data_IF_389567001161
#
_entry.id   IF_389567001161
#
_cell.length_a   1.000
_cell.length_b   1.000
_cell.length_c   1.000
_cell.angle_alpha   90.00
_cell.angle_beta   90.00
_cell.angle_gamma   90.00
#
_symmetry.space_group_name_H-M   'P 1'
#
loop_
_entity.id
_entity.type
_entity.pdbx_description
1 polymer ?
#
# COMPACT_ATOMS: atom_id res chain seq x y z
N UNK A 1 -24.31 -5.29 16.50
CA UNK A 1 -23.02 -5.54 15.41
C UNK A 1 -22.10 -5.45 15.62
N UNK A 2 -21.17 -6.06 14.83
CA UNK A 2 -19.62 -6.47 15.03
C UNK A 2 -18.73 -5.51 13.59
N UNK A 3 -17.99 -5.18 14.42
CA UNK A 3 -17.47 -3.79 13.32
C UNK A 3 -15.78 -4.54 13.29
N UNK A 4 -15.68 -3.59 12.08
CA UNK A 4 -13.91 -4.01 11.68
C UNK A 4 -13.21 -2.78 12.15
N UNK A 5 -12.36 -2.51 12.79
CA UNK A 5 -11.26 -1.96 13.37
C UNK A 5 -10.12 -1.66 12.12
N UNK A 6 -10.48 -0.50 11.58
CA UNK A 6 -9.45 -0.12 10.54
C UNK A 6 -8.40 1.21 10.84
N UNK A 7 -7.25 0.32 11.25
CA UNK A 7 -6.05 1.43 11.78
C UNK A 7 -5.25 1.95 10.25
N UNK A 8 -5.25 3.05 10.50
CA UNK A 8 -4.31 3.83 9.17
C UNK A 8 -5.14 4.01 8.26
N UNK A 9 -6.57 3.94 8.32
CA UNK A 9 -7.69 3.86 7.46
C UNK A 9 -8.28 5.45 6.71
N UNK A 10 -6.76 6.38 7.36
CA UNK A 10 -7.05 7.79 6.77
C UNK A 10 -6.21 8.00 5.56
N UNK A 11 -5.43 7.15 5.49
CA UNK A 11 -4.08 6.86 4.48
C UNK A 11 -4.77 5.93 3.06
N UNK A 12 -3.48 6.22 2.32
CA UNK A 12 -4.38 6.23 0.74
C UNK A 12 -4.90 4.78 0.54
N UNK A 13 -3.99 3.34 1.00
CA UNK A 13 -4.91 2.31 0.81
C UNK A 13 -5.95 2.02 1.69
N UNK A 14 -5.62 2.15 2.99
CA UNK A 14 -6.48 2.31 3.88
C UNK A 14 -8.39 2.58 3.92
N UNK A 15 -7.85 4.10 3.34
CA UNK A 15 -9.05 5.03 2.79
C UNK A 15 -9.96 4.24 1.81
N UNK A 16 -9.63 3.49 0.46
CA UNK A 16 -9.97 2.68 -0.20
C UNK A 16 -10.17 1.65 0.35
N UNK A 17 -9.99 0.91 1.05
CA UNK A 17 -10.33 -0.41 1.88
C UNK A 17 -11.79 0.02 2.37
N UNK A 18 -11.49 1.17 3.46
CA UNK A 18 -12.44 1.04 4.36
C UNK A 18 -14.20 1.66 3.26
N UNK A 19 -13.34 2.37 2.32
CA UNK A 19 -14.56 2.93 1.26
C UNK A 19 -15.33 2.04 0.62
N UNK A 20 -14.96 0.77 0.68
CA UNK A 20 -15.47 -1.07 -0.22
C UNK A 20 -15.93 -1.11 0.94
N UNK A 21 -15.46 -1.49 2.07
CA UNK A 21 -16.25 -1.91 3.18
C UNK A 21 -17.47 -1.17 3.44
N UNK A 22 -17.37 0.03 3.89
CA UNK A 22 -18.73 0.80 3.39
C UNK A 22 -20.19 0.42 2.27
N UNK A 23 -19.54 0.38 1.42
CA UNK A 23 -20.51 0.23 0.02
C UNK A 23 -20.51 -1.61 0.07
N UNK A 24 -20.09 -2.20 0.78
CA UNK A 24 -20.07 -3.56 1.20
C UNK A 24 -20.85 -3.66 2.10
N UNK A 25 -21.62 -2.84 3.27
CA UNK A 25 -22.43 -2.30 4.66
C UNK A 25 -21.54 -3.15 5.95
N UNK A 26 -20.40 -3.10 5.33
CA UNK A 26 -19.94 -3.35 7.04
C UNK A 26 -19.32 -1.69 7.73
N UNK A 27 -19.99 -2.59 9.23
CA UNK A 27 -19.46 -1.38 9.98
C UNK A 27 -18.08 -1.29 9.99
N UNK A 28 -17.38 -0.01 10.21
CA UNK A 28 -15.86 0.25 10.36
C UNK A 28 -15.94 1.54 11.16
N UNK A 29 -15.01 0.79 12.29
CA UNK A 29 -14.20 2.08 13.14
C UNK A 29 -13.28 2.30 12.38
N UNK A 30 -12.47 3.97 12.49
CA UNK A 30 -11.36 4.02 11.56
C UNK A 30 -10.61 4.55 12.46
N UNK A 31 -9.17 3.85 12.56
CA UNK A 31 -8.29 5.07 14.14
C UNK A 31 -6.96 5.38 13.17
N UNK A 32 -7.01 6.67 13.26
CA UNK A 32 -5.80 7.17 12.33
C UNK A 32 -5.25 8.63 13.30
N UNK A 33 -4.23 8.85 13.00
CA UNK A 33 -3.00 10.07 13.38
C UNK A 33 -3.15 11.31 12.80
N UNK A 34 -3.86 10.91 11.40
CA UNK A 34 -3.34 11.70 11.09
C UNK A 34 -2.16 12.39 10.02
N UNK A 35 -0.75 11.68 10.83
CA UNK A 35 0.47 11.91 10.61
C UNK A 35 0.70 11.36 8.74
N UNK A 36 0.17 10.87 7.94
CA UNK A 36 0.30 10.95 6.80
C UNK A 36 -1.10 10.82 5.60
N UNK A 37 -1.86 10.54 6.58
CA UNK A 37 -3.29 10.09 6.26
C UNK A 37 -4.37 11.96 6.19
N UNK A 38 -5.35 11.45 5.77
CA UNK A 38 -6.34 12.78 5.27
C UNK A 38 -7.90 12.62 6.09
N UNK A 39 -8.01 13.32 6.66
CA UNK A 39 -9.44 12.86 7.71
C UNK A 39 -10.48 12.89 6.29
N UNK A 40 -10.04 14.11 5.24
CA UNK A 40 -11.12 14.17 4.04
C UNK A 40 -11.36 12.86 3.41
N UNK A 41 -10.28 11.80 3.62
CA UNK A 41 -10.23 10.07 2.52
C UNK A 41 -11.01 9.42 3.97
N UNK A 42 -11.45 9.67 4.93
CA UNK A 42 -12.57 8.58 5.66
C UNK A 42 -14.18 9.16 5.42
N UNK A 43 -14.62 8.16 4.71
CA UNK A 43 -15.76 8.46 4.40
C UNK A 43 -17.04 7.42 4.99
N UNK A 44 -16.26 7.26 6.31
CA UNK A 44 -17.39 5.87 7.20
C UNK A 44 -17.62 6.93 8.02
N UNK A 45 -18.74 6.26 8.56
CA UNK A 45 -19.25 7.27 9.64
C UNK A 45 -18.44 7.54 11.30
N UNK A 46 -17.87 6.29 11.65
CA UNK A 46 -17.22 6.32 13.10
C UNK A 46 -15.10 6.55 12.65
N UNK A 47 -14.90 7.41 13.26
CA UNK A 47 -13.59 8.17 13.24
C UNK A 47 -12.90 8.16 14.26
N UNK A 48 -11.97 7.82 14.66
CA UNK A 48 -11.21 8.34 15.92
C UNK A 48 -9.90 8.94 15.48
N UNK A 49 -9.68 9.82 15.88
CA UNK A 49 -8.10 10.24 15.97
C UNK A 49 -7.62 10.39 17.12
N UNK A 50 -6.15 9.44 16.60
CA UNK A 50 -5.38 9.05 17.82
C UNK A 50 -4.67 8.25 17.51
N UNK A 51 -3.20 7.49 18.33
CA UNK A 51 -2.16 7.19 17.81
C UNK A 51 -2.37 5.60 18.58
N UNK A 52 -2.13 4.86 17.62
CA UNK A 52 -2.23 3.37 17.57
C UNK A 52 -0.95 3.06 19.03
N UNK A 53 -0.56 4.25 19.29
CA UNK A 53 0.69 3.88 20.03
C UNK A 53 0.31 3.92 21.48
N UNK A 54 -0.84 4.38 21.67
CA UNK A 54 -2.09 5.02 22.93
C UNK A 54 -2.55 3.33 23.42
N UNK A 55 -2.05 3.00 24.37
CA UNK A 55 -2.30 1.76 24.55
C UNK A 55 -4.29 1.30 25.50
N UNK A 56 -4.29 2.65 25.91
CA UNK A 56 -5.31 3.35 26.94
C UNK A 56 -6.43 3.28 25.51
N UNK A 57 -5.85 4.33 24.61
CA UNK A 57 -7.32 4.52 23.53
C UNK A 57 -7.55 3.40 22.76
N UNK A 58 -6.85 2.15 22.74
CA UNK A 58 -6.74 0.93 22.02
C UNK A 58 -7.95 0.54 23.05
N UNK A 59 -7.31 0.19 24.14
CA UNK A 59 -8.52 -0.63 25.15
C UNK A 59 -9.37 0.37 25.26
N UNK A 60 -9.88 1.47 25.09
CA UNK A 60 -10.98 1.76 25.05
C UNK A 60 -11.89 2.05 23.75
N UNK A 61 -11.25 1.70 22.66
CA UNK A 61 -12.09 1.33 21.44
C UNK A 61 -12.28 -0.10 21.67
N UNK A 62 -11.72 -1.15 21.59
CA UNK A 62 -12.05 -2.47 21.71
C UNK A 62 -13.14 -2.74 23.24
N UNK A 63 -13.54 -1.99 24.01
CA UNK A 63 -14.38 -1.99 24.71
C UNK A 63 -15.68 -1.21 24.66
N UNK A 64 -15.57 0.08 23.83
CA UNK A 64 -16.66 0.57 23.77
C UNK A 64 -17.08 0.18 21.96
N UNK A 65 -16.82 -0.39 21.25
CA UNK A 65 -16.93 -1.10 19.73
C UNK A 65 -16.97 -2.73 20.02
N UNK A 66 -17.77 -3.50 19.83
CA UNK A 66 -17.53 -4.70 19.23
C UNK A 66 -17.09 -5.39 18.32
N UNK A 67 -15.49 -5.44 18.19
CA UNK A 67 -14.32 -5.34 17.44
C UNK A 67 -14.22 -6.97 17.05
N UNK A 68 -14.70 -7.63 15.90
CA UNK A 68 -14.51 -8.94 15.17
C UNK A 68 -13.18 -9.14 14.79
N UNK A 69 -12.62 -8.29 14.08
CA UNK A 69 -11.14 -8.07 12.80
C UNK A 69 -10.89 -6.62 12.88
N UNK A 70 -9.45 -6.99 13.22
CA UNK A 70 -8.58 -5.93 13.12
C UNK A 70 -7.95 -5.89 11.39
N UNK A 71 -8.06 -4.86 10.96
CA UNK A 71 -7.05 -3.96 9.47
C UNK A 71 -6.26 -2.98 10.00
N UNK A 72 -4.91 -3.74 9.16
CA UNK A 72 -3.82 -2.86 9.90
C UNK A 72 -3.25 -2.35 8.56
N UNK A 73 -3.00 -1.01 8.35
CA UNK A 73 -2.31 -0.55 7.57
C UNK A 73 -1.24 0.71 8.11
N UNK A 74 -1.51 1.02 9.26
CA UNK A 74 -0.85 1.96 9.68
C UNK A 74 0.75 1.89 9.93
N UNK A 75 1.34 2.26 8.91
CA UNK A 75 3.24 2.11 8.86
C UNK A 75 4.05 3.62 8.21
N UNK A 76 5.26 3.42 9.23
CA UNK A 76 6.06 4.04 8.29
C UNK A 76 6.53 3.59 7.24
N UNK A 77 6.47 3.83 5.86
CA UNK A 77 6.75 3.04 4.31
C UNK A 77 8.24 3.77 3.76
N UNK A 78 8.50 5.05 3.91
CA UNK A 78 9.38 5.72 3.03
C UNK A 78 10.59 4.57 3.43
N UNK A 79 11.11 3.74 2.20
CA UNK A 79 12.57 2.71 2.06
C UNK A 79 13.71 3.60 2.70
N UNK A 80 14.30 4.90 1.78
CA UNK A 80 15.11 5.62 1.87
C UNK A 80 15.34 6.33 3.35
N UNK A 81 14.01 6.80 4.09
CA UNK A 81 14.35 7.03 5.45
C UNK A 81 14.28 5.95 6.24
N UNK A 82 13.88 5.14 6.17
CA UNK A 82 14.01 3.40 6.65
C UNK A 82 15.62 3.42 7.22
N UNK A 83 16.49 3.21 6.16
CA UNK A 83 17.72 3.72 5.73
C UNK A 83 18.54 4.27 7.13
N UNK A 84 17.97 6.30 6.50
CA UNK A 84 18.55 6.90 7.58
C UNK A 84 17.68 6.88 8.86
N UNK A 85 17.13 6.44 9.21
CA UNK A 85 16.20 6.82 10.93
C UNK A 85 15.86 5.59 10.97
N UNK A 86 16.50 4.19 10.83
CA UNK A 86 15.72 2.72 11.08
C UNK A 86 15.05 2.41 13.07
N UNK A 87 15.06 2.98 13.59
CA UNK A 87 15.13 2.90 15.38
C UNK A 87 13.44 3.97 15.34
N UNK A 88 13.18 5.08 14.33
CA UNK A 88 11.83 5.27 13.77
C UNK A 88 10.72 4.15 13.30
N UNK A 89 11.50 3.48 12.25
CA UNK A 89 10.59 1.96 12.04
C UNK A 89 9.94 1.34 12.89
N UNK A 90 11.18 0.92 13.53
CA UNK A 90 11.42 -0.31 14.29
C UNK A 90 10.30 -0.01 15.71
N UNK A 91 10.35 1.08 16.03
CA UNK A 91 9.34 2.14 17.31
C UNK A 91 7.89 1.94 16.88
N UNK A 92 7.96 2.57 15.80
CA UNK A 92 6.16 2.52 15.13
C UNK A 92 6.05 1.42 14.57
N UNK A 93 6.34 1.05 13.56
CA UNK A 93 6.06 -0.60 13.26
C UNK A 93 6.48 -1.87 13.59
N UNK A 94 7.04 -2.00 15.02
CA UNK A 94 6.91 -3.14 15.10
C UNK A 94 6.40 -2.80 16.91
N UNK A 95 6.90 -2.21 17.49
CA UNK A 95 6.56 -1.82 18.89
C UNK A 95 5.22 -1.38 19.45
N UNK A 96 4.46 -0.66 18.17
CA UNK A 96 2.60 -0.46 18.42
C UNK A 96 2.18 -1.72 17.47
N UNK A 97 2.87 -2.36 16.43
CA UNK A 97 1.80 -3.45 16.71
C UNK A 97 2.23 -4.51 17.85
N UNK A 98 3.34 -5.02 18.36
CA UNK A 98 3.14 -5.74 19.19
C UNK A 98 1.68 -5.29 20.44
N UNK A 99 2.16 -4.11 20.93
CA UNK A 99 0.74 -3.75 21.65
C UNK A 99 -0.47 -3.80 21.08
N UNK A 100 -0.48 -3.82 19.58
CA UNK A 100 -2.12 -4.06 19.00
C UNK A 100 -2.35 -5.35 19.44
N UNK A 101 -1.64 -6.38 19.37
CA UNK A 101 -1.47 -7.75 19.25
C UNK A 101 -1.52 -8.48 20.86
N UNK A 102 -1.19 -7.43 21.71
CA UNK A 102 -2.05 -7.97 23.26
C UNK A 102 -2.69 -7.49 23.59
N UNK A 103 -2.83 -6.20 23.24
CA UNK A 103 -4.57 -5.73 23.03
C UNK A 103 -5.29 -6.29 22.42
N UNK A 104 -5.88 -6.74 21.12
CA UNK A 104 -6.32 -7.69 20.90
C UNK A 104 -6.90 -9.12 21.47
N UNK A 105 -5.42 -9.87 22.08
CA UNK A 105 -5.63 -11.13 22.82
C UNK A 105 -6.74 -10.69 24.22
N UNK A 106 -6.27 -9.94 24.48
CA UNK A 106 -6.64 -9.53 25.75
C UNK A 106 -8.36 -9.35 26.25
N UNK A 107 -8.76 -9.01 24.70
CA UNK A 107 -10.31 -8.51 24.30
C UNK A 107 -10.77 -9.69 23.62
N UNK A 108 -9.97 -11.06 23.44
CA UNK A 108 -10.67 -11.88 22.58
C UNK A 108 -10.64 -11.64 21.25
N UNK A 109 -10.17 -10.61 20.41
CA UNK A 109 -10.20 -10.15 19.02
C UNK A 109 -8.91 -11.00 18.43
N UNK A 110 -9.34 -12.34 18.14
CA UNK A 110 -8.28 -13.30 16.85
C UNK A 110 -7.59 -13.58 15.53
N UNK A 111 -8.08 -12.29 14.84
CA UNK A 111 -8.63 -12.08 13.41
C UNK A 111 -7.95 -10.88 13.02
N UNK A 112 -6.95 -10.61 11.83
CA UNK A 112 -6.01 -9.63 11.51
C UNK A 112 -6.03 -9.96 9.84
N UNK A 113 -6.05 -8.39 8.96
CA UNK A 113 -5.85 -8.42 7.56
C UNK A 113 -4.41 -7.38 8.09
N UNK A 114 -3.41 -7.92 7.81
CA UNK A 114 -2.00 -7.33 7.52
C UNK A 114 -1.38 -6.49 6.23
N UNK A 115 -1.51 -5.34 6.23
CA UNK A 115 -0.31 -4.64 4.92
C UNK A 115 0.62 -4.78 5.26
N UNK A 116 1.31 -5.93 4.14
CA UNK A 116 2.64 -6.44 4.17
C UNK A 116 3.05 -5.59 2.70
N UNK A 117 4.45 -5.96 2.29
CA UNK A 117 5.13 -5.60 0.79
C UNK A 117 5.50 -6.39 0.26
N UNK A 118 6.00 -6.00 -0.78
CA UNK A 118 7.20 -7.12 -1.64
C UNK A 118 8.49 -6.91 -0.73
N UNK A 119 8.53 -5.70 -0.36
CA UNK A 119 9.86 -5.10 0.41
C UNK A 119 10.63 -6.20 1.13
N UNK A 120 9.79 -7.20 1.46
CA UNK A 120 10.05 -8.71 2.15
C UNK A 120 11.04 -9.64 1.66
N UNK A 121 10.95 -9.61 0.44
CA UNK A 121 11.65 -10.41 -0.41
C UNK A 121 12.95 -9.93 -0.80
N UNK A 122 13.77 -8.51 -0.76
CA UNK A 122 14.67 -7.63 -1.31
C UNK A 122 14.92 -7.92 -2.87
N UNK A 123 16.26 -8.71 -2.95
CA UNK A 123 16.65 -8.59 -4.28
C UNK A 123 16.26 -9.92 -4.29
N UNK A 124 15.70 -9.61 -5.96
CA UNK A 124 14.68 -11.19 -6.01
C UNK A 124 15.81 -12.66 -6.78
N UNK A 125 15.49 -13.78 -6.27
CA UNK A 125 16.76 -14.52 -7.21
C UNK A 125 15.85 -15.31 -8.63
N UNK A 126 14.84 -14.94 -8.57
CA UNK A 126 13.59 -15.06 -9.85
C UNK A 126 12.44 -14.44 -9.62
N UNK A 127 12.07 -14.14 -10.69
CA UNK A 127 10.73 -13.58 -11.09
C UNK A 127 10.16 -14.10 -12.43
N UNK A 128 8.79 -14.17 -12.33
CA UNK A 128 7.93 -13.74 -11.38
C UNK A 128 8.08 -13.94 -9.58
N UNK A 129 8.01 -13.48 -8.67
CA UNK A 129 8.07 -13.70 -6.94
C UNK A 129 6.59 -14.12 -6.83
N UNK A 130 6.79 -15.43 -6.55
CA UNK A 130 5.73 -16.50 -5.61
C UNK A 130 5.92 -16.11 -3.92
N UNK A 131 4.70 -16.70 -3.05
CA UNK A 131 5.16 -16.65 -1.56
C UNK A 131 6.06 -17.20 -1.34
N UNK A 132 6.59 -18.46 -2.33
CA UNK A 132 7.69 -19.52 -1.28
C UNK A 132 8.88 -18.56 -1.50
N UNK A 133 8.91 -17.52 -2.31
CA UNK A 133 10.83 -17.12 -2.54
C UNK A 133 10.89 -16.62 -1.04
N UNK A 134 11.75 -16.79 -1.18
CA UNK A 134 12.98 -16.28 0.44
C UNK A 134 13.21 -14.91 0.36
N UNK A 135 12.94 -14.65 1.79
CA UNK A 135 12.62 -13.27 2.32
C UNK A 135 13.84 -12.80 3.05
N UNK A 136 14.38 -11.58 2.51
CA UNK A 136 15.34 -11.29 2.72
C UNK A 136 15.55 -9.67 2.43
N UNK A 137 14.99 -9.18 3.14
CA UNK A 137 14.71 -7.40 2.85
C UNK A 137 16.19 -6.76 3.19
N UNK A 138 16.00 -5.92 2.16
CA UNK A 138 17.67 -5.08 1.64
C UNK A 138 17.83 -4.10 2.79
N UNK A 139 16.43 -3.59 3.65
CA UNK A 139 16.04 -2.22 3.98
C UNK A 139 15.29 -2.70 5.78
N UNK A 140 15.13 -1.17 6.37
CA UNK A 140 15.03 -1.61 7.58
C UNK A 140 13.23 -1.26 7.93
N UNK A 141 12.54 -0.72 6.84
CA UNK A 141 10.90 -1.38 6.14
C UNK A 141 10.71 -2.81 6.12
N UNK A 142 11.34 -3.07 5.05
CA UNK A 142 11.11 -4.43 4.54
C UNK A 142 10.99 -5.25 5.64
N UNK A 143 12.69 -5.65 6.86
CA UNK A 143 12.80 -6.06 8.05
C UNK A 143 11.65 -6.26 8.73
N UNK A 144 10.68 -4.53 9.19
CA UNK A 144 9.72 -4.44 10.25
C UNK A 144 8.89 -5.24 9.31
N UNK A 145 8.40 -4.99 8.08
CA UNK A 145 7.18 -5.70 7.69
C UNK A 145 7.24 -7.31 8.02
N UNK A 146 8.67 -7.78 7.76
CA UNK A 146 8.68 -9.00 8.00
C UNK A 146 8.45 -9.77 9.48
N UNK A 147 9.21 -8.95 10.23
CA UNK A 147 9.30 -9.13 11.68
C UNK A 147 8.00 -9.31 12.21
N UNK A 148 6.57 -8.71 11.75
CA UNK A 148 5.62 -8.42 11.76
C UNK A 148 4.78 -9.79 11.40
N UNK A 149 5.25 -10.28 10.32
CA UNK A 149 4.62 -11.50 9.68
C UNK A 149 5.25 -12.53 10.31
N UNK A 150 6.20 -12.84 11.08
CA UNK A 150 6.69 -13.77 11.74
C UNK A 150 5.84 -13.52 13.08
N UNK A 151 5.93 -12.29 14.01
CA UNK A 151 4.62 -12.43 14.97
C UNK A 151 3.23 -12.83 15.07
N UNK A 152 2.95 -12.64 13.66
CA UNK A 152 1.82 -12.91 13.48
C UNK A 152 1.88 -14.58 13.64
N UNK A 153 2.49 -15.46 12.92
CA UNK A 153 3.28 -16.52 12.54
C UNK A 153 3.01 -17.20 14.05
N UNK A 154 3.29 -17.04 14.73
CA UNK A 154 3.91 -17.06 16.12
C UNK A 154 2.58 -17.21 17.11
N UNK A 155 1.81 -15.60 16.73
CA UNK A 155 0.49 -15.64 17.54
C UNK A 155 -0.64 -16.85 17.06
N UNK A 156 -0.70 -17.14 15.70
CA UNK A 156 -1.19 -18.04 15.66
C UNK A 156 -1.53 -19.21 15.99
N UNK A 157 -0.20 -19.52 15.77
CA UNK A 157 0.51 -20.84 16.86
C UNK A 157 0.13 -21.41 18.40
N UNK A 158 0.29 -19.73 18.89
CA UNK A 158 0.44 -20.16 20.59
C UNK A 158 -1.20 -19.41 21.20
N UNK A 159 -1.55 -18.42 20.11
CA UNK A 159 -3.30 -17.99 20.75
C UNK A 159 -4.23 -18.47 19.57
N UNK A 160 -4.18 -19.34 18.59
CA UNK A 160 -5.21 -19.14 17.71
C UNK A 160 -5.52 -18.24 16.91
N UNK A 161 -4.52 -16.82 16.42
CA UNK A 161 -5.18 -15.67 16.18
C UNK A 161 -4.73 -15.92 14.95
N UNK A 162 -5.78 -16.05 13.77
CA UNK A 162 -5.84 -15.72 12.91
C UNK A 162 -5.24 -14.57 11.67
N UNK A 163 -4.46 -14.91 10.52
CA UNK A 163 -4.34 -13.68 10.06
C UNK A 163 -4.55 -13.84 8.28
N UNK A 164 -4.65 -12.95 7.91
CA UNK A 164 -4.32 -12.69 6.12
C UNK A 164 -2.83 -11.54 5.87
N UNK A 165 -1.87 -12.32 5.71
CA UNK A 165 -0.70 -11.01 5.41
C UNK A 165 -0.77 -11.10 4.23
N UNK A 166 -1.05 -9.40 3.23
CA UNK A 166 -1.01 -9.46 1.70
C UNK A 166 0.11 -8.39 1.66
N UNK A 167 1.05 -9.06 0.90
CA UNK A 167 2.15 -8.25 0.28
C UNK A 167 1.92 -7.91 -0.74
N UNK A 168 1.89 -6.59 -1.17
CA UNK A 168 1.35 -6.05 -2.23
C UNK A 168 2.58 -4.74 -3.14
N UNK A 169 2.82 -5.11 -4.06
CA UNK A 169 3.96 -4.53 -5.01
C UNK A 169 3.53 -2.92 -5.20
N UNK A 170 3.46 -1.99 -6.35
CA UNK A 170 3.38 -1.05 -6.40
C UNK A 170 1.85 -0.75 -6.28
N UNK A 171 1.14 -0.28 -5.43
CA UNK A 171 -0.03 0.79 -5.26
C UNK A 171 -0.05 1.95 -5.86
N UNK A 172 -1.34 1.71 -6.75
CA UNK A 172 -1.21 3.15 -7.76
C UNK A 172 -2.98 3.35 -8.24
N UNK A 173 -2.93 4.54 -8.88
CA UNK A 173 -4.37 4.36 -8.87
C UNK A 173 -5.38 5.77 -7.68
N UNK A 174 -6.61 5.74 -8.55
CA UNK A 174 -7.69 6.75 -7.19
C UNK A 174 -9.05 5.93 -7.60
N UNK A 175 -9.11 5.85 -6.54
CA UNK A 175 -11.27 5.73 -7.02
C UNK A 175 -11.61 6.37 -8.13
N UNK A 176 -12.70 5.32 -8.91
CA UNK A 176 -13.22 5.30 -9.85
C UNK A 176 -14.12 7.08 -9.91
N UNK A 177 -14.99 7.13 -9.34
CA UNK A 177 -15.38 7.93 -9.28
C UNK A 177 -15.09 9.64 -8.15
N UNK A 178 -13.06 9.75 -8.19
CA UNK A 178 -12.59 10.53 -8.11
C UNK A 178 -13.04 10.98 -6.31
N UNK A 179 -13.41 10.29 -5.81
CA UNK A 179 -13.56 10.46 -4.09
C UNK A 179 -12.87 10.87 -3.07
N UNK A 180 -11.46 9.85 -3.52
CA UNK A 180 -10.11 8.94 -2.73
C UNK A 180 -9.43 9.08 -3.45
N UNK A 181 -8.09 9.39 -3.50
CA UNK A 181 -6.71 8.93 -4.07
C UNK A 181 -5.66 8.98 -3.71
N UNK A 182 -4.87 8.93 -3.91
CA UNK A 182 -3.51 9.20 -3.73
C UNK A 182 -2.75 10.50 -3.41
N UNK A 183 -2.42 10.54 -1.82
CA UNK A 183 -1.81 12.39 -1.53
C UNK A 183 -0.83 12.13 -0.84
N UNK A 184 0.27 12.26 -0.60
CA UNK A 184 1.43 11.70 -0.04
C UNK A 184 2.33 13.42 -0.02
N UNK A 185 3.18 13.52 1.29
CA UNK A 185 3.64 14.75 1.43
C UNK A 185 5.05 14.38 2.67
N UNK A 186 5.99 14.36 1.46
CA UNK A 186 6.37 14.53 0.64
C UNK A 186 5.90 13.54 -0.38
N UNK A 187 6.02 13.49 -1.90
CA UNK A 187 5.38 12.84 -2.90
C UNK A 187 7.01 11.53 -3.63
N UNK A 188 6.50 10.91 -3.40
CA UNK A 188 8.04 9.67 -3.49
C UNK A 188 7.75 8.62 -4.78
N UNK A 189 6.09 8.45 -5.29
CA UNK A 189 5.88 7.42 -5.89
C UNK A 189 6.29 8.27 -7.31
N UNK A 190 6.53 7.05 -8.42
CA UNK A 190 7.00 7.00 -9.99
C UNK A 190 4.90 8.32 -10.31
N UNK A 191 4.32 7.25 -10.48
CA UNK A 191 3.21 8.04 -10.79
C UNK A 191 2.76 9.49 -10.87
N UNK A 192 2.21 9.38 -9.53
CA UNK A 192 2.05 10.72 -8.94
C UNK A 192 2.92 12.04 -9.45
N UNK A 193 4.42 11.83 -8.98
CA UNK A 193 5.15 12.82 -9.63
C UNK A 193 5.19 12.74 -10.47
N UNK A 194 4.89 11.83 -11.95
CA UNK A 194 4.38 12.03 -13.35
C UNK A 194 3.79 13.39 -13.30
N UNK A 195 2.43 12.78 -12.79
CA UNK A 195 1.51 13.14 -12.82
C UNK A 195 1.08 14.72 -12.63
N UNK A 196 1.87 14.52 -11.43
CA UNK A 196 2.40 16.34 -10.95
C UNK A 196 2.95 17.39 -12.22
N UNK A 197 3.88 16.85 -12.42
CA UNK A 197 4.61 17.35 -14.13
C UNK A 197 3.59 17.63 -15.09
N UNK A 198 3.08 16.72 -15.45
CA UNK A 198 2.16 16.66 -17.05
C UNK A 198 1.11 18.03 -16.14
N UNK A 199 0.51 18.22 -15.09
CA UNK A 199 -0.55 19.09 -14.56
C UNK A 199 0.25 20.66 -14.52
N UNK A 200 1.47 20.87 -14.17
CA UNK A 200 2.20 22.00 -14.24
C UNK A 200 2.49 22.50 -16.03
N UNK A 201 2.28 21.07 -16.52
CA UNK A 201 3.02 21.60 -17.95
C UNK A 201 1.15 21.92 -18.79
N UNK A 202 0.25 21.21 -18.44
CA UNK A 202 -1.25 21.18 -19.18
C UNK A 202 -1.03 22.38 -18.33
N UNK A 203 -1.05 23.25 -17.13
CA UNK A 203 -1.45 24.89 -16.84
C UNK A 203 -0.29 25.65 -17.22
N UNK A 204 0.23 25.63 -18.30
CA UNK A 204 1.55 26.43 -19.12
C UNK A 204 2.17 27.09 -18.18
N UNK A 205 2.48 26.62 -17.28
CA UNK A 205 3.72 26.66 -16.09
C UNK A 205 5.31 26.23 -16.53
N UNK A 206 5.53 27.45 -16.45
CA UNK A 206 7.40 27.58 -17.18
C UNK A 206 8.06 26.46 -16.08
N UNK A 207 8.62 25.20 -16.29
CA UNK A 207 9.23 24.42 -15.63
C UNK A 207 10.57 24.85 -15.37
N UNK A 208 10.78 24.81 -14.50
CA UNK A 208 12.16 24.72 -13.89
C UNK A 208 13.00 23.56 -14.11
N UNK A 209 14.72 23.37 -13.94
CA UNK A 209 15.38 21.79 -14.38
C UNK A 209 14.93 21.21 -13.49
N UNK A 210 14.19 21.39 -12.39
CA UNK A 210 14.02 20.41 -10.82
C UNK A 210 12.54 19.71 -11.26
N UNK A 211 11.93 20.32 -12.47
CA UNK A 211 10.10 19.66 -13.13
C UNK A 211 10.86 18.38 -13.83
N UNK A 212 11.69 17.64 -14.14
CA UNK A 212 11.37 16.77 -15.00
C UNK A 212 11.48 15.76 -14.43
N UNK A 213 11.09 14.36 -15.32
CA UNK A 213 10.85 13.16 -14.68
C UNK A 213 12.22 12.64 -14.69
N UNK A 214 12.83 11.83 -13.98
CA UNK A 214 14.14 11.09 -13.74
C UNK A 214 13.75 9.74 -13.80
N UNK A 215 14.41 9.26 -14.57
CA UNK A 215 14.69 8.10 -15.16
C UNK A 215 16.03 7.47 -14.77
N UNK A 216 16.14 6.76 -13.11
CA UNK A 216 16.89 6.57 -12.62
C UNK A 216 17.17 4.65 -13.28
N UNK A 217 18.63 5.44 -14.01
CA UNK A 217 19.39 3.92 -14.94
C UNK A 217 18.52 3.39 -16.01
N UNK A 218 19.20 3.35 -17.35
CA UNK A 218 18.89 3.24 -18.54
C UNK A 218 19.90 1.82 -18.84
N UNK A 219 20.31 1.14 -18.05
CA UNK A 219 20.62 0.31 -18.15
C UNK A 219 20.67 -1.30 -17.64
N UNK A 220 19.90 -1.35 -17.42
CA UNK A 220 18.97 -2.63 -16.68
C UNK A 220 18.90 -3.70 -18.12
N UNK A 221 19.63 -4.56 -16.98
CA UNK A 221 18.99 -5.97 -18.01
C UNK A 221 17.25 -6.25 -18.48
N UNK A 222 16.67 -5.31 -18.95
CA UNK A 222 15.40 -5.25 -19.37
C UNK A 222 14.84 -4.70 -20.25
N UNK A 223 13.81 -4.74 -21.58
CA UNK A 223 13.71 -4.60 -22.90
C UNK A 223 14.36 -3.42 -23.35
N UNK A 224 13.84 -2.29 -22.20
CA UNK A 224 14.13 -0.79 -22.36
C UNK A 224 15.09 -0.26 -21.65
N UNK A 225 16.12 -0.97 -21.21
CA UNK A 225 17.28 -0.72 -19.78
C UNK A 225 16.70 -0.35 -19.08
N UNK A 226 14.97 0.27 -18.40
CA UNK A 226 14.97 0.67 -17.01
C UNK A 226 14.18 -0.01 -16.63
N UNK A 227 13.91 -0.17 -14.85
CA UNK A 227 13.30 -0.99 -14.16
C UNK A 227 12.25 -1.11 -14.40
N UNK A 228 11.51 -2.38 -14.17
CA UNK A 228 10.58 -2.95 -14.19
C UNK A 228 9.52 -3.26 -12.93
N UNK A 229 8.39 -2.91 -12.46
CA UNK A 229 7.95 -2.71 -11.60
C UNK A 229 6.12 -3.44 -11.71
N UNK A 230 5.52 -3.63 -10.86
CA UNK A 230 4.25 -4.38 -10.70
C UNK A 230 3.55 -2.82 -10.24
N UNK A 231 2.95 -2.62 -10.73
CA UNK A 231 1.24 -1.62 -10.38
C UNK A 231 0.12 -2.36 -10.45
N UNK A 232 -0.13 -2.41 -8.97
CA UNK A 232 -1.58 -2.48 -8.83
C UNK A 232 -2.64 -1.60 -8.51
N UNK A 233 -4.14 -1.42 -9.29
CA UNK A 233 -4.74 -0.36 -8.70
C UNK A 233 -5.09 -0.58 -7.37
N UNK A 234 -5.39 -0.05 -6.77
CA UNK A 234 -6.26 0.53 -5.28
C UNK A 234 -7.24 0.34 -5.18
N UNK A 235 -8.19 -0.28 -5.74
CA UNK A 235 -9.24 -0.70 -6.09
C UNK A 235 -9.35 -2.15 -6.16
N UNK A 236 -8.58 -2.81 -6.89
CA UNK A 236 -7.95 -4.28 -7.24
C UNK A 236 -7.32 -4.39 -5.54
N UNK A 237 -6.81 -4.07 -5.29
CA UNK A 237 -6.03 -4.10 -3.97
C UNK A 237 -7.40 -4.34 -2.66
N UNK A 238 -8.43 -2.51 -2.58
CA UNK A 238 -9.35 -2.87 -1.74
C UNK A 238 -9.90 -4.50 -2.01
N UNK A 239 -10.43 -4.93 -3.16
CA UNK A 239 -11.35 -6.14 -3.44
C UNK A 239 -10.25 -7.23 -2.62
N UNK A 240 -8.98 -7.57 -2.64
CA UNK A 240 -8.45 -8.62 -2.16
C UNK A 240 -8.53 -8.18 -0.72
N UNK A 241 -7.91 -7.32 -0.41
CA UNK A 241 -8.55 -7.02 1.43
C UNK A 241 -10.14 -7.32 1.81
N UNK A 242 -11.06 -6.88 1.38
CA UNK A 242 -12.52 -7.70 1.85
C UNK A 242 -12.39 -8.78 1.63
N UNK A 243 -11.50 -9.86 0.63
CA UNK A 243 -11.78 -11.25 0.54
C UNK A 243 -11.15 -11.71 1.88
N UNK A 244 -10.06 -11.06 2.17
CA UNK A 244 -9.47 -11.63 2.93
C UNK A 244 -10.28 -11.22 4.45
N UNK A 245 -11.18 -9.94 4.87
CA UNK A 245 -11.96 -9.99 6.08
C UNK A 245 -13.07 -11.26 5.42
N UNK A 246 -13.15 -11.06 4.72
CA UNK A 246 -14.35 -12.42 4.05
C UNK A 246 -14.06 -13.97 4.39
N UNK A 247 -12.76 -13.86 4.14
CA UNK A 247 -11.85 -15.24 4.38
C UNK A 247 -12.05 -15.67 6.29
N UNK A 248 -11.22 -14.56 6.56
CA UNK A 248 -11.45 -14.88 8.04
C UNK A 248 -12.59 -15.00 8.82
N UNK A 249 -13.06 -14.00 8.42
CA UNK A 249 -14.93 -14.37 9.41
C UNK A 249 -15.29 -15.40 8.84
N UNK A 250 -15.52 -16.33 7.91
CA UNK A 250 -15.71 -17.76 7.20
C UNK A 250 -14.96 -18.37 8.04
N UNK A 251 -14.12 -18.71 8.67
CA UNK A 251 -13.15 -19.28 9.25
C UNK A 251 -12.14 -20.09 9.09
N UNK A 252 -11.89 -19.45 7.63
CA UNK A 252 -10.36 -19.66 7.14
C UNK A 252 -9.01 -19.40 7.45
N UNK A 253 -7.73 -20.54 7.26
CA UNK A 253 -6.82 -20.48 8.13
C UNK A 253 -6.00 -19.25 7.79
N UNK A 254 -5.07 -19.28 8.20
CA UNK A 254 -3.94 -18.15 8.18
C UNK A 254 -3.14 -18.32 6.87
N UNK A 255 -3.35 -17.40 5.95
CA UNK A 255 -2.42 -16.81 4.84
C UNK A 255 -1.79 -16.20 4.44
N UNK A 256 -0.86 -15.83 3.56
CA UNK A 256 0.11 -14.74 3.36
C UNK A 256 0.15 -14.70 1.67
N UNK A 257 -0.24 -14.02 0.52
CA UNK A 257 -0.78 -13.32 -0.47
C UNK A 257 0.03 -12.42 -1.15
N UNK A 258 0.51 -12.68 -2.86
CA UNK A 258 1.24 -11.31 -3.13
C UNK A 258 -0.02 -10.82 -3.77
N UNK A 259 0.17 -9.36 -4.35
CA UNK A 259 -0.64 -8.56 -4.63
C UNK A 259 -0.04 -8.18 -5.79
N UNK A 260 -0.65 -7.82 -7.27
CA UNK A 260 0.14 -7.45 -8.22
C UNK A 260 -0.90 -7.35 -9.14
N UNK A 261 -0.12 -6.43 -10.32
CA UNK A 261 -0.83 -7.07 -12.02
C UNK A 261 -0.94 -8.62 -12.41
N UNK A 262 0.72 -8.91 -11.79
CA UNK A 262 1.61 -10.35 -12.58
C UNK A 262 2.11 -10.17 -13.68
N UNK A 263 1.46 -8.45 -14.49
CA UNK A 263 2.45 -8.26 -15.68
C UNK A 263 4.00 -7.51 -15.78
N UNK A 264 4.08 -6.35 -14.87
CA UNK A 264 5.24 -5.95 -14.78
C UNK A 264 5.16 -4.56 -15.70
N UNK A 265 5.51 -3.62 -15.33
CA UNK A 265 5.47 -2.21 -16.65
C UNK A 265 7.28 -1.43 -16.13
N UNK A 266 7.80 -0.95 -16.98
CA UNK A 266 8.92 -0.26 -17.32
C UNK A 266 8.63 1.00 -16.94
N UNK A 267 9.92 1.52 -16.42
CA UNK A 267 9.60 3.30 -16.37
C UNK A 267 9.15 3.59 -17.39
N UNK A 268 9.78 3.40 -18.31
CA UNK A 268 9.37 4.20 -19.77
C UNK A 268 7.63 3.90 -20.16
N UNK A 269 7.42 2.92 -20.44
CA UNK A 269 5.99 2.29 -20.42
C UNK A 269 5.16 3.05 -19.43
N UNK A 270 5.02 3.42 -18.42
CA UNK A 270 4.89 4.29 -17.45
C UNK A 270 4.62 5.79 -18.20
N UNK A 271 5.60 6.60 -18.49
CA UNK A 271 5.85 7.72 -18.97
C UNK A 271 4.87 7.75 -20.15
N UNK A 272 5.31 6.85 -21.36
CA UNK A 272 4.20 7.21 -22.43
C UNK A 272 2.66 6.73 -22.27
N UNK A 273 2.18 5.71 -21.30
CA UNK A 273 0.98 6.03 -21.00
C UNK A 273 0.74 6.96 -20.36
N UNK A 274 1.05 7.83 -19.26
CA UNK A 274 1.02 8.98 -18.96
C UNK A 274 0.99 10.39 -20.22
N UNK A 275 2.22 10.46 -21.00
CA UNK A 275 2.05 11.06 -21.96
C UNK A 275 0.95 10.65 -23.14
N UNK A 276 0.56 9.77 -23.22
CA UNK A 276 -0.59 9.18 -24.03
C UNK A 276 -2.22 9.72 -23.66
N UNK A 277 -2.21 9.35 -22.09
CA UNK A 277 -3.55 9.59 -21.83
C UNK A 277 -3.91 11.12 -21.11
N UNK A 278 -2.74 11.76 -21.18
CA UNK A 278 -2.79 13.41 -20.40
C UNK A 278 -2.94 14.20 -21.78
N UNK A 279 -1.85 13.78 -23.33
CA UNK A 279 -1.98 14.67 -24.07
C UNK A 279 -1.07 15.68 -24.37
N UNK A 280 -0.02 14.84 -23.82
CA UNK A 280 1.49 15.73 -23.56
C UNK A 280 3.07 15.22 -23.60
N UNK A 281 3.98 15.95 -24.19
CA UNK A 281 5.26 15.40 -23.73
C UNK A 281 5.58 16.32 -22.68
N UNK A 282 6.39 14.81 -21.79
CA UNK A 282 7.13 14.95 -20.31
C UNK A 282 8.57 15.10 -20.98
N UNK A 283 9.25 16.50 -20.19
CA UNK A 283 10.99 16.39 -19.95
C UNK A 283 11.08 15.23 -18.91
N UNK A 284 12.31 14.53 -19.71
CA UNK A 284 12.49 13.15 -19.18
C UNK A 284 14.00 13.43 -18.95
N UNK A 285 14.84 13.27 -17.97
CA UNK A 285 16.24 13.18 -17.75
C UNK A 285 16.55 12.26 -17.00
N UNK A 286 17.66 11.65 -17.35
CA UNK A 286 18.25 9.75 -17.34
C UNK A 286 19.44 10.41 -16.10
N UNK A 287 19.23 9.66 -15.02
CA UNK A 287 20.13 9.51 -13.67
C UNK A 287 20.89 8.07 -13.63
N UNK A 288 21.78 8.19 -13.21
CA UNK A 288 22.62 7.02 -12.70
C UNK A 288 21.60 6.51 -11.86
N UNK A 289 21.84 5.17 -11.75
CA UNK A 289 20.61 3.71 -10.81
C UNK A 289 20.92 3.92 -9.64
N UNK A 290 19.88 4.11 -8.68
CA UNK A 290 19.55 3.85 -7.08
C UNK A 290 20.57 2.90 -6.46
N UNK A 291 21.63 2.83 -5.67
CA UNK A 291 22.25 1.69 -5.01
C UNK A 291 20.87 0.84 -4.38
N UNK A 292 21.12 -0.18 -4.70
CA UNK A 292 19.73 -1.29 -4.40
C UNK A 292 18.57 -1.56 -4.66
N UNK A 293 18.54 -0.90 -6.23
CA UNK A 293 16.84 -0.54 -6.97
C UNK A 293 17.46 -2.51 -7.23
N UNK A 294 16.63 -3.26 -7.78
CA UNK A 294 16.45 -4.20 -8.09
C UNK A 294 15.75 -4.46 -10.21
N UNK A 295 16.58 -4.54 -11.21
CA UNK A 295 16.10 -4.53 -12.26
C UNK A 295 14.35 -5.11 -12.47
N UNK A 296 14.10 -5.69 -11.82
CA UNK A 296 12.52 -6.86 -12.06
C UNK A 296 11.87 -6.84 -11.12
N UNK A 297 10.93 -6.15 -10.28
CA UNK A 297 9.89 -6.68 -9.43
C UNK A 297 8.90 -6.79 -9.59
N UNK A 298 8.25 -7.94 -10.02
CA UNK A 298 6.94 -9.01 -10.72
C UNK A 298 6.29 -9.75 -10.05
N UNK A 299 4.99 -9.67 -9.44
CA UNK A 299 4.28 -10.70 -8.41
C UNK A 299 4.06 -11.85 -9.18
N UNK A 300 4.27 -13.19 -8.50
CA UNK A 300 3.01 -14.39 -8.90
C UNK A 300 2.07 -14.55 -8.39
N UNK A 301 0.78 -14.49 -8.87
CA UNK A 301 -0.38 -14.52 -8.56
C UNK A 301 -0.97 -15.50 -8.33
N UNK A 302 -0.59 -16.82 -8.86
CA UNK A 302 -1.33 -18.20 -8.80
C UNK A 302 -1.74 -18.77 -7.50
N UNK A 303 -1.37 -18.47 -6.59
CA UNK A 303 -1.79 -18.60 -5.15
C UNK A 303 -3.21 -18.16 -4.92
N UNK A 304 -3.18 -16.92 -4.86
CA UNK A 304 -4.65 -16.29 -4.88
C UNK A 304 -5.30 -15.99 -5.43
N UNK A 305 -5.15 -16.33 -7.10
CA UNK A 305 -5.22 -16.66 -8.26
C UNK A 305 -6.52 -17.74 -8.30
N UNK A 306 -6.00 -19.52 -7.70
CA UNK A 306 -6.22 -20.32 -7.00
C UNK A 306 -7.10 -20.58 -5.91
N UNK A 307 -6.78 -19.71 -4.91
CA UNK A 307 -7.34 -20.17 -3.28
C UNK A 307 -8.72 -19.04 -3.20
N UNK A 308 -8.32 -18.02 -3.88
CA UNK A 308 -9.63 -16.87 -3.54
C UNK A 308 -10.37 -16.72 -5.07
N UNK A 309 -10.01 -17.33 -6.33
CA UNK A 309 -10.09 -16.75 -7.59
C UNK A 309 -10.44 -15.24 -7.23
N UNK A 310 -9.42 -14.77 -7.03
CA UNK A 310 -9.11 -13.03 -7.31
C UNK A 310 -7.83 -13.10 -8.51
N UNK A 311 -8.28 -11.71 -9.61
CA UNK A 311 -7.61 -11.64 -10.34
C UNK A 311 -7.59 -9.66 -10.56
N UNK A 312 -6.29 -9.07 -10.43
CA UNK A 312 -6.53 -7.84 -10.90
C UNK A 312 -7.32 -7.75 -12.09
N UNK A 313 -8.71 -6.47 -11.76
CA UNK A 313 -9.15 -6.33 -13.17
C UNK A 313 -8.57 -5.18 -14.14
N UNK A 314 -7.94 -4.55 -13.27
CA UNK A 314 -7.51 -2.69 -13.85
C UNK A 314 -6.27 -3.09 -14.36
N UNK A 315 -5.73 -2.61 -15.53
CA UNK A 315 -4.41 -2.27 -16.43
C UNK A 315 -3.63 -1.23 -15.84
N UNK A 316 -2.18 -0.61 -16.20
CA UNK A 316 -1.73 0.45 -16.13
C UNK A 316 -2.88 1.74 -16.91
N UNK A 317 -3.42 1.61 -17.92
CA UNK A 317 -3.73 2.67 -18.95
C UNK A 317 -5.19 2.99 -17.41
N UNK A 318 -5.99 2.12 -16.87
CA UNK A 318 -6.87 2.56 -15.84
C UNK A 318 -6.62 2.96 -14.83
N UNK A 319 -5.21 2.53 -14.03
CA UNK A 319 -4.71 3.02 -12.93
C UNK A 319 -4.15 4.60 -13.08
N UNK A 320 -3.44 4.71 -14.37
CA UNK A 320 -2.92 6.46 -15.24
C UNK A 320 -4.21 6.91 -15.46
N UNK A 321 -5.34 6.76 -15.61
CA UNK A 321 -6.50 7.22 -15.91
C UNK A 321 -7.29 7.97 -14.73
N UNK A 322 -7.51 7.10 -13.41
CA UNK A 322 -8.09 7.18 -12.33
C UNK A 322 -7.41 8.08 -11.19
N UNK A 323 -5.93 8.06 -11.44
CA UNK A 323 -4.80 8.44 -10.74
C UNK A 323 -4.82 10.00 -11.43
N UNK A 324 -4.81 10.28 -12.65
CA UNK A 324 -5.08 11.67 -13.64
C UNK A 324 -6.09 12.54 -12.87
N UNK A 325 -7.32 11.62 -13.30
CA UNK A 325 -8.70 12.43 -12.84
C UNK A 325 -8.16 12.70 -11.36
N UNK A 326 -7.63 12.18 -10.31
CA UNK A 326 -7.77 12.83 -8.96
C UNK A 326 -6.70 13.76 -9.10
N UNK A 327 -5.62 13.63 -9.21
CA UNK A 327 -4.31 14.80 -9.44
C UNK A 327 -5.38 16.22 -10.16
N UNK A 328 -6.11 15.78 -10.98
CA UNK A 328 -6.79 17.24 -11.66
C UNK A 328 -7.09 17.80 -10.46
N UNK A 329 -8.20 17.21 -9.59
CA UNK A 329 -9.14 17.78 -8.57
C UNK A 329 -7.99 18.32 -7.69
N UNK A 330 -6.97 17.87 -6.89
CA UNK A 330 -5.73 18.07 -5.74
C UNK A 330 -5.21 20.19 -5.80
N UNK A 331 -5.50 20.30 -5.44
CA UNK A 331 -4.98 21.97 -5.53
C UNK A 331 -3.48 21.68 -4.24
N UNK A 332 -2.78 21.63 -5.78
CA UNK A 332 -1.12 21.60 -4.78
C UNK A 332 -0.99 23.27 -4.80
N UNK A 333 0.00 23.73 -3.38
CA UNK A 333 -0.35 25.06 -3.79
C UNK A 333 1.37 24.81 -4.29
N UNK A 334 1.17 25.02 -5.58
CA UNK A 334 2.67 25.58 -6.30
C UNK A 334 3.31 26.94 -5.18
N UNK A 335 4.72 26.45 -5.29
CA UNK A 335 5.73 27.30 -4.68
C UNK A 335 5.96 28.21 -5.56
#
# INVERSE_FOLDING_TARGET
MSHILVIGGAGYIGSHVNLLLGERKYSTVVLDNLSKGHKQAVLSEEFILGDMADELLLVNIFRQYHIDIVMHFSAYSIVDESVSNPLKYYRNNIANTLKLLEVMLEHGVKKIVFSSTAAVYGEPNYVPIDEEHPTIPTNPYGKTKLTIENMLKDCDRAYGLKYASLRYFNAAGADEKGRIGERHEPETHLIPRILRVAKLIKKGATLGDNAKVNIYGTDYDTPDGTCVRDYIHVNDLAEAHVMAVEHLKNGGESRTYNLGSGGGYSVRDVIENVERIVGINLPVRESPRRPGDPARLVARLDKISREWNWRPARDLTEIIKTAWGWEEKLNHNIP
#
